data_IF_969284385973
#
_entry.id   IF_969284385973
#
_cell.length_a   1.000
_cell.length_b   1.000
_cell.length_c   1.000
_cell.angle_alpha   90.00
_cell.angle_beta   90.00
_cell.angle_gamma   90.00
#
_symmetry.space_group_name_H-M   'P 1'
#
loop_
_entity.id
_entity.type
_entity.pdbx_description
1 polymer ?
#
# COMPACT_ATOMS: atom_id res chain seq x y z
N UNK A 1 1.07 8.00 15.77
CA UNK A 1 2.44 8.30 15.97
C UNK A 1 3.63 9.09 15.46
N UNK A 2 4.83 9.56 16.36
CA UNK A 2 5.47 10.54 15.66
C UNK A 2 6.99 9.70 15.81
N UNK A 3 7.78 10.11 14.50
CA UNK A 3 9.14 9.96 14.73
C UNK A 3 9.81 11.11 14.08
N UNK A 4 10.92 11.17 14.82
CA UNK A 4 11.52 12.82 14.50
C UNK A 4 10.67 14.10 14.03
N UNK A 5 9.69 14.01 15.17
CA UNK A 5 8.88 14.90 15.04
C UNK A 5 7.70 15.05 13.93
N UNK A 6 7.58 14.29 13.38
CA UNK A 6 7.16 14.26 12.01
C UNK A 6 5.93 12.85 12.29
N UNK A 7 4.79 12.67 11.90
CA UNK A 7 3.28 11.61 11.94
C UNK A 7 4.51 10.51 10.77
N UNK A 8 3.61 9.56 11.64
CA UNK A 8 3.84 8.03 10.04
C UNK A 8 3.00 8.78 9.40
N UNK A 9 1.53 8.68 9.19
CA UNK A 9 1.26 9.16 8.05
C UNK A 9 1.40 10.34 7.14
N UNK A 10 2.16 11.16 7.91
CA UNK A 10 3.09 12.29 6.74
C UNK A 10 4.22 12.11 5.94
N UNK A 11 4.81 10.98 6.36
CA UNK A 11 5.95 10.17 5.87
C UNK A 11 4.95 10.03 4.42
N UNK A 12 4.37 9.23 4.61
CA UNK A 12 3.50 8.69 3.33
C UNK A 12 2.84 9.78 2.64
N UNK A 13 2.26 10.78 3.29
CA UNK A 13 1.78 11.94 2.45
C UNK A 13 2.50 12.62 1.61
N UNK A 14 4.07 13.28 2.45
CA UNK A 14 4.71 13.74 1.79
C UNK A 14 5.86 13.68 0.59
N UNK A 15 5.33 11.85 0.70
CA UNK A 15 6.39 11.04 -0.86
C UNK A 15 5.24 11.61 -1.90
N UNK A 16 3.85 10.92 -1.54
CA UNK A 16 3.13 11.30 -2.95
C UNK A 16 2.41 12.95 -3.53
N UNK A 17 2.36 13.52 -2.36
CA UNK A 17 1.28 14.65 -2.38
C UNK A 17 2.02 15.58 -3.60
N UNK A 18 3.77 15.52 -4.09
CA UNK A 18 3.90 16.45 -5.39
C UNK A 18 4.01 15.27 -6.45
N UNK A 19 3.90 14.16 -6.79
CA UNK A 19 3.53 13.11 -7.61
C UNK A 19 2.08 13.51 -8.19
N UNK A 20 1.65 13.11 -9.61
CA UNK A 20 0.55 13.72 -10.52
C UNK A 20 -0.67 12.59 -10.17
N UNK A 21 -1.27 12.51 -9.32
CA UNK A 21 -1.97 11.81 -8.57
C UNK A 21 -3.38 12.77 -8.66
N UNK A 22 -4.82 12.14 -9.31
CA UNK A 22 -5.70 13.06 -9.44
C UNK A 22 -6.60 12.99 -8.12
N UNK A 23 -6.30 12.42 -6.76
CA UNK A 23 -7.05 12.60 -5.66
C UNK A 23 -6.62 11.30 -4.90
N UNK A 24 -5.84 11.90 -3.22
CA UNK A 24 -5.29 10.95 -2.11
C UNK A 24 -6.54 11.07 -1.60
N UNK A 25 -6.71 10.04 -0.76
CA UNK A 25 -7.62 9.21 -0.60
C UNK A 25 -6.94 9.15 1.31
N UNK A 26 -7.52 8.84 2.23
CA UNK A 26 -7.09 8.39 3.75
C UNK A 26 -8.01 7.68 4.40
N UNK A 27 -8.19 6.53 4.45
CA UNK A 27 -9.36 5.65 5.20
C UNK A 27 -8.95 5.91 6.71
N UNK A 28 -10.22 6.01 7.18
CA UNK A 28 -10.12 6.32 8.53
C UNK A 28 -11.55 5.45 9.56
N UNK A 29 -11.18 4.63 10.73
CA UNK A 29 -11.93 4.43 11.55
C UNK A 29 -12.04 4.83 12.86
N UNK A 30 -11.21 4.29 13.81
CA UNK A 30 -10.83 4.86 15.43
C UNK A 30 -10.23 5.79 15.34
N UNK A 31 -10.14 6.90 16.47
CA UNK A 31 -10.26 8.07 16.37
C UNK A 31 -10.34 9.15 15.29
N UNK A 32 -11.12 8.76 14.49
CA UNK A 32 -11.52 9.48 13.35
C UNK A 32 -11.42 11.10 13.14
N UNK A 33 -12.05 11.68 14.14
CA UNK A 33 -11.80 13.02 14.38
C UNK A 33 -10.96 13.73 14.71
N UNK A 34 -9.60 12.97 15.15
CA UNK A 34 -8.37 13.29 15.34
C UNK A 34 -7.93 13.34 14.43
N UNK A 35 -7.51 12.22 13.28
CA UNK A 35 -6.96 12.21 11.83
C UNK A 35 -7.74 13.52 11.08
N UNK A 36 -8.75 13.43 11.10
CA UNK A 36 -9.80 14.44 10.18
C UNK A 36 -9.15 16.03 10.72
N UNK A 37 -9.28 16.49 11.93
CA UNK A 37 -8.84 17.46 12.31
C UNK A 37 -7.00 17.69 11.95
N UNK A 38 -6.45 16.67 12.31
CA UNK A 38 -4.95 16.73 11.31
C UNK A 38 -4.64 16.86 10.16
N UNK A 39 -5.29 16.36 9.14
CA UNK A 39 -5.36 16.30 7.59
C UNK A 39 -6.12 17.79 7.47
N UNK A 40 -7.75 18.24 7.80
CA UNK A 40 -7.66 19.49 7.17
C UNK A 40 -6.93 20.47 7.61
N UNK A 41 -6.41 20.71 9.05
CA UNK A 41 -5.38 21.41 9.16
C UNK A 41 -4.23 21.72 8.31
N UNK A 42 -3.85 20.37 8.17
CA UNK A 42 -1.81 20.29 7.55
C UNK A 42 -1.91 19.30 6.03
N UNK A 43 -3.16 19.37 5.44
CA UNK A 43 -3.16 18.62 4.00
C UNK A 43 -4.33 18.74 3.64
N UNK A 44 -5.05 20.09 3.20
CA UNK A 44 -6.78 20.48 2.82
C UNK A 44 -7.04 19.34 1.70
N UNK A 45 -6.23 19.70 0.52
CA UNK A 45 -6.35 18.53 -0.04
C UNK A 45 -6.52 17.05 -0.48
N UNK A 46 -6.52 16.64 0.38
CA UNK A 46 -6.79 15.58 0.56
C UNK A 46 -8.03 14.82 1.29
N UNK A 47 -8.56 13.82 1.14
CA UNK A 47 -9.83 13.51 0.88
C UNK A 47 -10.12 12.26 2.18
N UNK A 48 -10.50 12.49 3.32
CA UNK A 48 -11.02 11.15 3.96
C UNK A 48 -12.19 10.93 3.40
N UNK A 49 -11.59 9.08 4.13
CA UNK A 49 -12.97 7.67 3.82
C UNK A 49 -13.07 7.88 5.39
N UNK A 50 -14.21 7.90 5.87
CA UNK A 50 -14.29 7.58 7.16
C UNK A 50 -15.10 5.93 6.94
N UNK A 51 -15.05 5.38 7.99
CA UNK A 51 -15.49 4.07 8.08
C UNK A 51 -16.55 3.86 9.55
N UNK A 52 -17.77 3.84 9.07
CA UNK A 52 -18.73 3.35 10.25
C UNK A 52 -18.13 2.21 10.64
N UNK A 53 -17.93 1.33 9.86
CA UNK A 53 -17.85 0.10 10.34
C UNK A 53 -16.29 -0.33 9.47
N UNK A 54 -15.48 -1.22 10.48
CA UNK A 54 -14.39 -1.73 9.57
C UNK A 54 -14.59 -2.35 8.61
N UNK A 55 -14.16 -2.22 6.92
CA UNK A 55 -14.33 -2.51 5.96
C UNK A 55 -13.49 -3.64 5.47
N UNK A 56 -12.30 -3.64 6.46
CA UNK A 56 -10.95 -4.58 6.29
C UNK A 56 -10.28 -3.50 5.00
N UNK A 57 -8.93 -4.46 4.80
CA UNK A 57 -8.17 -3.55 4.03
C UNK A 57 -8.92 -3.69 2.22
N UNK A 58 -9.12 -4.64 1.63
CA UNK A 58 -10.00 -4.39 0.42
C UNK A 58 -11.33 -3.97 0.34
N UNK A 59 -12.16 -4.08 1.38
CA UNK A 59 -13.26 -3.27 1.51
C UNK A 59 -13.18 -1.87 1.93
N UNK A 60 -12.15 -0.80 2.47
CA UNK A 60 -11.71 0.13 1.92
C UNK A 60 -11.32 0.53 1.24
N UNK A 61 -10.47 0.00 0.17
CA UNK A 61 -9.68 0.23 -0.75
C UNK A 61 -11.00 0.94 -2.38
N UNK A 62 -11.95 -0.53 -2.22
CA UNK A 62 -13.29 -0.76 -2.92
C UNK A 62 -14.14 0.41 -2.95
N UNK A 63 -14.32 0.57 -1.44
CA UNK A 63 -14.96 2.13 -1.23
C UNK A 63 -14.97 3.20 -2.30
N UNK A 64 -13.56 3.14 -2.13
CA UNK A 64 -13.00 4.55 -3.05
C UNK A 64 -12.71 4.35 -4.04
N UNK A 65 -12.17 3.15 -4.66
CA UNK A 65 -11.70 3.02 -6.32
C UNK A 65 -12.40 3.65 -7.23
N UNK A 66 -12.31 4.86 -7.44
CA UNK A 66 -12.32 4.87 -9.24
C UNK A 66 -11.90 4.66 -10.00
N UNK A 67 -10.17 4.48 -10.29
CA UNK A 67 -9.16 4.53 -11.46
C UNK A 67 -8.33 3.70 -10.69
N UNK A 68 -7.49 3.38 -11.44
CA UNK A 68 -6.28 2.33 -10.83
C UNK A 68 -5.59 2.66 -9.66
N UNK A 69 -5.35 2.55 -8.76
CA UNK A 69 -5.07 3.01 -7.14
C UNK A 69 -3.80 2.55 -7.24
N UNK A 70 -2.85 3.54 -6.65
CA UNK A 70 -2.15 3.17 -5.54
C UNK A 70 -2.32 3.26 -4.23
N UNK A 71 -1.35 2.33 -3.35
CA UNK A 71 -2.34 2.42 -1.91
C UNK A 71 -0.46 2.25 -1.06
N UNK A 72 -0.33 2.94 -0.30
CA UNK A 72 0.88 2.94 0.77
C UNK A 72 0.39 2.62 1.95
N UNK A 73 1.22 1.67 3.18
CA UNK A 73 0.85 1.30 4.12
C UNK A 73 1.38 2.48 4.91
N UNK A 74 0.43 3.01 5.65
CA UNK A 74 1.20 4.12 6.58
C UNK A 74 1.88 3.94 7.99
N UNK A 75 2.23 2.56 8.09
CA UNK A 75 3.12 1.81 8.96
C UNK A 75 4.80 1.68 8.71
N UNK A 76 4.55 2.20 7.24
CA UNK A 76 5.97 2.37 6.68
C UNK A 76 6.47 3.01 6.90
N UNK A 77 8.10 3.46 7.00
CA UNK A 77 8.98 5.17 6.76
C UNK A 77 9.42 5.14 5.61
N UNK A 78 7.96 6.26 4.83
CA UNK A 78 8.80 6.52 3.64
C UNK A 78 9.37 7.98 3.97
N UNK A 79 10.45 7.59 2.17
CA UNK A 79 11.16 8.39 2.14
C UNK A 79 11.29 9.12 0.77
N UNK A 80 11.62 10.33 0.29
CA UNK A 80 11.61 11.43 -0.81
C UNK A 80 12.63 9.90 -1.97
N UNK A 81 13.15 8.74 -1.68
CA UNK A 81 13.96 8.07 -2.26
C UNK A 81 13.39 6.53 -3.00
N UNK A 82 11.83 6.90 -2.73
CA UNK A 82 10.73 5.86 -2.79
C UNK A 82 10.02 6.43 -4.33
N UNK A 83 10.03 7.93 -4.31
CA UNK A 83 9.28 8.34 -5.25
C UNK A 83 9.73 7.69 -6.76
N UNK A 84 10.78 7.88 -7.16
CA UNK A 84 11.31 7.09 -8.52
C UNK A 84 11.16 5.27 -8.20
N UNK A 85 10.86 4.56 -7.77
CA UNK A 85 10.68 3.78 -7.44
C UNK A 85 8.90 2.83 -7.55
N UNK A 86 8.22 4.15 -6.98
CA UNK A 86 6.77 4.42 -7.26
C UNK A 86 6.63 5.01 -8.86
N UNK A 87 7.30 5.52 -9.14
CA UNK A 87 6.97 5.81 -10.92
C UNK A 87 6.99 4.76 -11.56
N UNK A 88 8.63 4.50 -11.24
CA UNK A 88 8.73 3.13 -12.20
C UNK A 88 7.92 1.93 -12.22
N UNK A 89 7.35 1.65 -10.52
CA UNK A 89 6.14 0.59 -10.56
C UNK A 89 5.25 0.86 -11.51
N UNK A 90 4.74 2.32 -11.26
CA UNK A 90 3.39 2.79 -12.14
C UNK A 90 3.36 2.76 -13.10
N UNK A 91 4.98 2.89 -13.64
CA UNK A 91 4.69 2.88 -15.47
C UNK A 91 4.69 1.30 -15.39
N UNK A 92 5.45 0.67 -14.98
CA UNK A 92 5.37 -1.00 -15.31
C UNK A 92 3.95 -1.18 -15.16
N UNK A 93 3.20 -1.35 -14.40
CA UNK A 93 1.71 -1.59 -14.10
C UNK A 93 0.92 -1.25 -14.96
N UNK A 94 1.02 0.55 -15.47
CA UNK A 94 0.70 0.74 -16.80
C UNK A 94 0.48 -0.49 -18.25
N UNK A 95 1.87 -0.06 -18.34
CA UNK A 95 2.62 -0.98 -19.66
C UNK A 95 2.22 -2.34 -19.77
N UNK A 96 1.40 -3.15 -18.25
CA UNK A 96 1.70 -4.68 -18.21
C UNK A 96 0.20 -5.18 -17.82
N UNK A 97 -0.85 -4.70 -18.90
CA UNK A 97 -2.28 -4.68 -18.57
C UNK A 97 -3.34 -5.91 -17.89
N UNK A 98 -2.18 -6.75 -18.39
CA UNK A 98 -2.66 -8.33 -17.58
C UNK A 98 -2.49 -8.57 -16.18
N UNK A 99 -2.04 -8.09 -16.03
CA UNK A 99 -1.89 -7.96 -13.90
C UNK A 99 -3.09 -7.09 -12.91
N UNK A 100 -3.58 -7.42 -12.37
CA UNK A 100 -4.54 -6.87 -11.52
C UNK A 100 -4.07 -6.23 -10.64
N UNK A 101 -3.37 -6.62 -10.09
CA UNK A 101 -2.73 -5.86 -8.85
C UNK A 101 -0.57 -6.02 -9.41
N UNK A 102 -0.03 -4.75 -8.51
CA UNK A 102 1.39 -5.22 -8.74
C UNK A 102 1.99 -4.94 -7.32
N UNK A 103 2.72 -5.67 -6.66
CA UNK A 103 3.39 -5.53 -5.09
C UNK A 103 4.56 -5.14 -5.42
N UNK A 104 5.23 -3.36 -4.92
CA UNK A 104 6.64 -3.61 -4.34
C UNK A 104 7.43 -4.50 -3.17
N UNK A 105 7.88 -5.07 -3.69
CA UNK A 105 8.63 -6.01 -2.85
C UNK A 105 10.33 -6.13 -3.41
N UNK A 106 10.73 -6.37 -1.95
CA UNK A 106 12.48 -6.41 -2.03
C UNK A 106 12.99 -8.16 -1.49
N UNK A 107 13.85 -8.41 -2.38
CA UNK A 107 14.65 -9.95 -2.34
C UNK A 107 15.69 -9.77 -1.48
N UNK A 108 15.90 -8.95 -0.83
CA UNK A 108 17.34 -8.36 -0.26
C UNK A 108 17.12 -7.97 1.30
N UNK A 109 16.06 -7.86 1.55
CA UNK A 109 15.45 -7.80 3.00
C UNK A 109 15.31 -8.79 3.40
N UNK A 110 15.92 -8.98 5.17
CA UNK A 110 15.54 -10.59 5.54
C UNK A 110 14.53 -10.93 6.38
N UNK A 111 13.14 -10.04 6.51
CA UNK A 111 12.00 -10.48 6.51
C UNK A 111 10.93 -10.53 5.66
N UNK A 112 11.44 -11.94 4.63
CA UNK A 112 10.41 -12.77 3.76
C UNK A 112 9.43 -12.91 4.52
N UNK A 113 8.30 -12.28 3.70
CA UNK A 113 6.80 -12.91 3.92
C UNK A 113 5.82 -12.60 2.47
N UNK A 114 6.57 -12.71 1.52
CA UNK A 114 5.80 -13.33 0.28
C UNK A 114 6.84 -14.50 -0.67
N UNK A 115 6.39 -14.91 -1.38
CA UNK A 115 6.82 -15.33 -2.12
C UNK A 115 7.11 -15.89 -3.51
N UNK A 116 8.00 -15.58 -4.54
CA UNK A 116 8.10 -14.58 -5.60
C UNK A 116 8.38 -15.44 -6.82
N UNK A 117 7.80 -15.85 -7.96
CA UNK A 117 8.75 -17.07 -8.95
C UNK A 117 9.96 -16.40 -9.62
N UNK A 118 10.34 -17.35 -10.94
CA UNK A 118 11.41 -16.41 -11.22
C UNK A 118 10.81 -15.63 -12.24
N UNK A 119 9.61 -15.64 -12.78
CA UNK A 119 8.72 -14.53 -13.70
C UNK A 119 7.87 -13.45 -12.91
N UNK A 120 8.57 -13.47 -11.50
CA UNK A 120 7.82 -12.13 -11.22
C UNK A 120 6.69 -12.51 -10.70
N UNK A 121 6.05 -13.42 -10.65
CA UNK A 121 5.04 -14.00 -10.14
C UNK A 121 4.78 -14.22 -8.68
N UNK A 122 3.45 -13.77 -8.17
CA UNK A 122 3.81 -13.89 -6.92
C UNK A 122 2.47 -14.98 -6.14
N UNK A 123 3.04 -15.97 -5.51
CA UNK A 123 2.74 -17.22 -4.63
C UNK A 123 1.87 -16.60 -3.75
N UNK A 124 0.59 -17.08 -3.89
CA UNK A 124 -0.40 -15.96 -2.77
C UNK A 124 -1.23 -17.38 -1.76
N UNK A 125 -1.25 -18.31 -1.05
CA UNK A 125 -1.02 -18.09 0.46
C UNK A 125 0.29 -17.96 0.32
N UNK A 126 1.78 -17.87 0.25
CA UNK A 126 3.08 -17.88 0.32
C UNK A 126 3.50 -19.09 1.25
N UNK A 127 4.23 -20.11 0.74
CA UNK A 127 4.90 -21.75 1.22
C UNK A 127 6.36 -21.41 1.83
N UNK A 128 7.02 -20.82 0.69
CA UNK A 128 8.74 -21.10 1.08
C UNK A 128 8.95 -18.66 0.54
N UNK A 129 8.69 -18.34 1.51
CA UNK A 129 8.85 -16.82 1.53
C UNK A 129 10.40 -16.51 0.78
N UNK A 130 10.69 -15.43 0.00
CA UNK A 130 12.01 -15.70 -0.34
C UNK A 130 12.06 -14.01 -0.55
N UNK A 131 10.82 -13.09 -0.46
CA UNK A 131 10.92 -11.64 -0.76
C UNK A 131 10.20 -11.30 0.41
N UNK A 132 9.91 -9.26 0.60
CA UNK A 132 9.49 -8.75 1.80
C UNK A 132 8.30 -8.06 1.05
N UNK A 133 7.04 -8.23 1.03
CA UNK A 133 6.65 -6.34 0.72
C UNK A 133 6.76 -5.30 1.35
N UNK A 134 7.09 -4.56 0.45
CA UNK A 134 7.37 -3.24 0.73
C UNK A 134 6.32 -1.98 1.58
N UNK A 135 5.41 -2.24 1.68
CA UNK A 135 3.50 -1.78 1.66
C UNK A 135 3.20 -0.45 1.09
N UNK A 136 3.24 -1.70 -0.46
CA UNK A 136 3.09 -0.79 -1.61
C UNK A 136 2.27 -1.66 -2.42
N UNK A 137 1.05 -1.20 -2.92
CA UNK A 137 0.40 -2.10 -4.21
C UNK A 137 0.08 -1.12 -5.13
N UNK A 138 -0.08 -1.31 -6.01
CA UNK A 138 -1.18 -1.47 -7.23
C UNK A 138 -2.05 -1.97 -7.60
N UNK A 139 -3.49 -1.82 -7.69
CA UNK A 139 -4.73 -2.60 -8.25
C UNK A 139 -5.39 -1.50 -9.61
N UNK A 140 -5.87 -2.57 -10.08
CA UNK A 140 -6.50 -2.22 -11.24
C UNK A 140 -7.69 -1.81 -11.41
N UNK A 141 -8.57 -0.58 -11.86
CA UNK A 141 -10.01 -0.32 -11.75
C UNK A 141 -10.71 -1.54 -11.89
N UNK A 142 -11.79 -1.50 -11.04
CA UNK A 142 -12.98 -2.14 -11.17
C UNK A 142 -12.44 -4.03 -10.72
N UNK A 143 -10.93 -4.55 -10.48
CA UNK A 143 -10.67 -5.55 -10.08
C UNK A 143 -11.46 -5.84 -8.98
N UNK A 144 -11.89 -4.98 -7.85
CA UNK A 144 -12.22 -5.36 -6.45
C UNK A 144 -13.94 -4.98 -6.55
N UNK A 145 -14.35 -5.43 -7.61
CA UNK A 145 -15.98 -5.13 -7.72
C UNK A 145 -16.36 -6.80 -7.18
N UNK A 146 -15.88 -7.72 -7.84
CA UNK A 146 -16.39 -8.83 -7.31
C UNK A 146 -16.73 -8.98 -5.72
N UNK A 147 -16.06 -8.09 -5.01
CA UNK A 147 -15.83 -8.77 -3.58
C UNK A 147 -17.18 -8.50 -2.90
N UNK A 148 -17.11 -8.81 -1.59
CA UNK A 148 -18.31 -7.93 -0.52
C UNK A 148 -17.26 -6.84 -0.48
N UNK A 149 -18.48 -5.96 0.73
CA UNK A 149 -18.64 -4.59 1.06
C UNK A 149 -17.03 -4.93 1.97
N UNK A 150 -17.26 -6.00 2.70
CA UNK A 150 -16.27 -6.09 4.07
C UNK A 150 -15.42 -7.14 3.41
N UNK A 151 -13.78 -7.17 3.41
CA UNK A 151 -13.09 -8.25 3.45
C UNK A 151 -12.01 -7.67 3.62
N UNK A 152 -10.49 -8.40 3.28
CA UNK A 152 -9.06 -8.30 3.56
C UNK A 152 -8.54 -8.60 2.44
N UNK A 153 -7.51 -7.86 1.64
CA UNK A 153 -6.79 -7.66 0.41
C UNK A 153 -6.25 -8.96 0.23
N UNK A 154 -6.02 -9.88 0.86
CA UNK A 154 -5.24 -11.00 0.90
C UNK A 154 -6.47 -11.96 -0.03
N UNK A 155 -7.43 -11.89 0.65
CA UNK A 155 -8.37 -12.44 -0.28
C UNK A 155 -8.46 -12.34 -1.67
N UNK A 156 -8.03 -11.15 -2.10
CA UNK A 156 -7.86 -10.79 -3.71
C UNK A 156 -6.40 -10.89 -4.17
N UNK A 157 -5.62 -10.96 -3.04
CA UNK A 157 -4.05 -12.05 -3.43
C UNK A 157 -4.24 -12.65 -4.20
N UNK A 158 -4.95 -14.09 -3.38
CA UNK A 158 -5.17 -14.82 -3.21
C UNK A 158 -5.52 -15.56 -4.82
N UNK A 159 -6.80 -14.97 -5.32
CA UNK A 159 -7.52 -15.04 -6.53
C UNK A 159 -6.61 -14.47 -7.68
N UNK A 160 -5.74 -13.26 -7.51
CA UNK A 160 -5.17 -12.86 -8.33
C UNK A 160 -3.53 -13.94 -8.92
N UNK A 161 -3.50 -14.10 -7.70
CA UNK A 161 -2.15 -15.63 -7.45
C UNK A 161 -2.76 -16.97 -8.45
N UNK A 162 -3.73 -17.45 -8.49
CA UNK A 162 -4.70 -18.49 -8.81
C UNK A 162 -4.77 -18.14 -10.48
N UNK A 163 -4.68 -17.01 -10.63
CA UNK A 163 -4.82 -16.51 -12.13
C UNK A 163 -3.57 -15.95 -12.94
N UNK A 164 -2.32 -16.16 -12.34
CA UNK A 164 -1.03 -15.46 -12.77
C UNK A 164 -1.10 -13.77 -12.67
N UNK A 165 -2.26 -12.97 -12.19
CA UNK A 165 -2.79 -11.61 -12.17
C UNK A 165 -2.21 -10.70 -11.61
N UNK A 166 -0.82 -11.01 -10.31
CA UNK A 166 -0.14 -10.86 -8.94
C UNK A 166 1.36 -10.75 -9.49
N UNK A 167 2.22 -9.93 -9.38
CA UNK A 167 3.26 -9.66 -9.97
C UNK A 167 3.96 -8.79 -8.74
N UNK A 168 5.84 -9.38 -8.41
CA UNK A 168 6.52 -8.57 -7.43
C UNK A 168 7.22 -7.93 -8.51
N UNK A 169 6.75 -6.26 -7.79
CA UNK A 169 8.25 -5.69 -8.81
C UNK A 169 9.05 -4.91 -7.59
N UNK A 170 11.01 -5.43 -7.89
CA UNK A 170 11.45 -5.31 -7.47
C UNK A 170 11.92 -3.82 -7.40
N UNK A 171 12.00 -3.36 -5.88
CA UNK A 171 12.53 -1.85 -5.70
C UNK A 171 14.18 -2.15 -4.96
N UNK A 172 15.20 -1.28 -5.13
CA UNK A 172 16.07 -1.10 -4.71
C UNK A 172 16.26 -0.70 -3.40
N UNK A 173 15.18 -0.22 -3.11
CA UNK A 173 14.99 0.29 -1.05
C UNK A 173 14.00 -0.58 -0.36
N UNK A 174 14.39 -0.89 0.91
CA UNK A 174 14.12 -1.11 1.69
C UNK A 174 13.49 -0.15 3.20
N UNK A 175 11.99 -0.46 2.96
CA UNK A 175 10.85 -0.07 3.71
C UNK A 175 10.80 -0.60 5.01
N UNK A 176 11.17 0.84 6.11
CA UNK A 176 11.46 0.44 8.07
C UNK A 176 9.41 0.47 8.17
N UNK A 177 9.39 -0.91 8.80
CA UNK A 177 8.31 -1.54 9.17
C UNK A 177 8.56 -0.73 10.48
N UNK A 178 7.39 -0.43 11.01
CA UNK A 178 6.71 0.60 12.01
C UNK A 178 5.71 -0.36 12.63
N UNK A 179 5.09 -1.27 12.69
CA UNK A 179 4.30 -1.66 13.10
C UNK A 179 3.91 -2.41 14.21
N UNK A 180 4.73 -2.49 15.19
CA UNK A 180 5.19 -2.68 16.21
C UNK A 180 5.37 -1.50 17.67
N UNK A 181 5.30 -2.06 18.67
CA UNK A 181 6.08 -0.57 19.74
C UNK A 181 7.60 -0.98 19.86
N UNK A 182 8.05 -2.37 19.45
CA UNK A 182 9.10 -2.53 19.55
C UNK A 182 10.02 -1.95 18.24
N UNK A 183 9.30 -2.16 17.02
CA UNK A 183 9.97 -1.21 16.02
C UNK A 183 9.51 0.53 15.92
N UNK A 184 8.90 0.94 16.43
CA UNK A 184 8.59 2.29 16.55
C UNK A 184 9.34 3.07 17.95
N UNK A 185 10.49 2.26 18.95
CA UNK A 185 11.28 2.35 19.29
C UNK A 185 12.42 2.39 19.34
N UNK A 186 13.24 1.60 18.10
CA UNK A 186 13.65 1.80 17.00
C UNK A 186 14.73 3.04 16.33
N UNK A 187 13.12 3.73 15.89
CA UNK A 187 13.32 5.21 14.93
C UNK A 187 12.74 6.12 16.04
N UNK A 188 12.34 5.97 16.92
CA UNK A 188 12.03 7.12 17.60
C UNK A 188 13.30 8.00 18.31
#
# INVERSE_FOLDING_TARGET
>A
LKIKNKTLISYAIDLIKNMSFDKIYINTHYKHNMLERFISENYPDITISYEETILGTGGGIKNIQTNDTVILNTDNLWDQSFENELEKSIKFFDENKSFDSVLLINSKNNNFDLEVNNEGLINFPSKLCNTSFQGCHIIRKNSLHPYPEIFNIQDFWKDCSLNEKIYGYETTKINAHVGTKDEYLKYK
#
